data_IF_554799795025
#
_entry.id   IF_554799795025
#
_cell.length_a   1.000
_cell.length_b   1.000
_cell.length_c   1.000
_cell.angle_alpha   90.00
_cell.angle_beta   90.00
_cell.angle_gamma   90.00
#
_symmetry.space_group_name_H-M   'P 1'
#
loop_
_entity.id
_entity.type
_entity.pdbx_description
1 polymer ?
#
# COMPACT_ATOMS: atom_id res chain seq x y z
N UNK A 1 -22.91 7.86 -28.22
CA UNK A 1 -21.80 7.32 -27.21
C UNK A 1 -21.50 7.56 -25.89
N UNK A 2 -22.40 6.61 -24.96
CA UNK A 2 -22.27 6.99 -23.34
C UNK A 2 -20.89 6.57 -22.88
N UNK A 3 -20.40 8.16 -22.61
CA UNK A 3 -19.02 8.41 -21.85
C UNK A 3 -18.99 7.12 -20.66
N UNK A 4 -18.62 5.79 -20.93
CA UNK A 4 -18.24 5.49 -19.91
C UNK A 4 -17.30 5.39 -18.83
N UNK A 5 -18.45 6.16 -17.22
CA UNK A 5 -17.61 6.10 -16.18
C UNK A 5 -17.76 5.24 -15.25
N UNK A 6 -16.55 5.04 -14.82
CA UNK A 6 -15.91 3.55 -14.05
C UNK A 6 -16.85 4.13 -12.54
N UNK A 7 -17.39 2.90 -11.69
CA UNK A 7 -17.94 3.46 -10.58
C UNK A 7 -16.90 3.80 -9.52
N UNK A 8 -17.17 4.68 -8.71
CA UNK A 8 -15.79 5.21 -7.90
C UNK A 8 -15.34 3.74 -6.86
N UNK A 9 -13.80 3.81 -7.02
CA UNK A 9 -13.20 2.40 -6.64
C UNK A 9 -13.05 3.31 -4.73
N UNK A 10 -13.24 2.34 -3.95
CA UNK A 10 -12.37 2.60 -2.57
C UNK A 10 -11.09 1.98 -2.43
N UNK A 11 -10.01 2.56 -1.82
CA UNK A 11 -8.68 2.14 -1.07
C UNK A 11 -8.57 2.78 0.10
N UNK A 12 -8.54 1.22 1.08
CA UNK A 12 -8.07 1.52 2.30
C UNK A 12 -6.77 0.90 2.47
N UNK A 13 -5.72 1.73 3.42
CA UNK A 13 -4.51 2.07 4.28
C UNK A 13 -4.61 1.77 5.28
N UNK A 14 -4.48 -0.12 5.46
CA UNK A 14 -4.17 -0.37 6.81
C UNK A 14 -2.41 -0.45 7.06
N UNK A 15 -2.68 0.53 7.87
CA UNK A 15 -0.86 1.17 8.81
C UNK A 15 -0.49 0.81 9.95
N UNK A 16 0.72 0.45 10.79
CA UNK A 16 1.34 1.21 11.74
C UNK A 16 2.30 2.23 11.59
N UNK A 17 2.61 2.87 12.09
CA UNK A 17 3.50 4.09 12.24
C UNK A 17 4.30 3.68 13.59
N UNK A 18 5.89 3.55 14.33
CA UNK A 18 5.84 4.29 15.77
C UNK A 18 6.68 5.32 15.81
N UNK A 19 6.74 5.74 15.11
CA UNK A 19 7.40 7.22 14.69
C UNK A 19 6.63 8.51 14.12
N UNK A 20 5.73 7.92 13.32
CA UNK A 20 5.39 8.86 12.73
C UNK A 20 5.89 8.62 11.13
N UNK A 21 7.00 8.14 10.76
CA UNK A 21 7.84 8.47 9.52
C UNK A 21 6.76 7.65 8.27
N UNK A 22 6.51 6.32 9.24
CA UNK A 22 5.18 5.50 7.60
C UNK A 22 4.21 6.01 7.62
N UNK A 23 3.42 6.60 8.41
CA UNK A 23 2.11 7.72 8.80
C UNK A 23 2.66 8.83 7.49
N UNK A 24 3.26 9.25 7.43
CA UNK A 24 4.13 10.27 6.48
C UNK A 24 3.69 9.85 5.08
N UNK A 25 3.87 8.50 4.94
CA UNK A 25 3.58 7.58 3.23
C UNK A 25 2.39 6.49 3.23
N UNK A 26 1.69 7.09 4.35
CA UNK A 26 0.77 6.28 4.38
C UNK A 26 -0.29 7.18 3.95
N UNK A 27 -0.33 8.41 4.24
CA UNK A 27 -0.98 9.97 3.80
C UNK A 27 -1.06 10.06 2.23
N UNK A 28 0.33 9.51 1.52
CA UNK A 28 1.33 9.97 -0.01
C UNK A 28 0.50 8.88 -0.40
N UNK A 29 0.18 7.62 -0.32
CA UNK A 29 -0.29 6.87 -0.59
C UNK A 29 -1.91 7.23 -0.67
N UNK A 30 -2.31 7.54 0.54
CA UNK A 30 -4.23 8.22 0.40
C UNK A 30 -4.35 9.06 -0.59
N UNK A 31 -3.14 10.09 -0.49
CA UNK A 31 -3.01 11.37 -1.75
C UNK A 31 -3.02 10.62 -2.99
N UNK A 32 -2.34 10.30 -3.23
CA UNK A 32 -2.49 9.37 -4.84
C UNK A 32 -3.40 8.38 -5.52
N UNK A 33 -4.37 7.79 -4.51
CA UNK A 33 -5.17 7.27 -5.21
C UNK A 33 -6.78 8.40 -5.16
N UNK A 34 -6.29 9.55 -3.59
CA UNK A 34 -7.62 10.63 -4.21
C UNK A 34 -7.44 11.43 -5.60
N UNK A 35 -6.47 11.69 -5.75
CA UNK A 35 -5.84 12.82 -7.05
C UNK A 35 -6.03 11.39 -8.46
N UNK A 36 -6.14 10.40 -8.16
CA UNK A 36 -7.04 9.78 -9.84
C UNK A 36 -8.22 9.38 -9.10
N UNK A 37 -8.93 9.85 -8.62
CA UNK A 37 -10.83 9.73 -8.59
C UNK A 37 -11.04 8.62 -7.29
N UNK A 38 -10.21 8.13 -6.35
CA UNK A 38 -11.04 7.27 -5.62
C UNK A 38 -10.75 7.92 -4.58
N UNK A 39 -12.05 6.93 -3.34
CA UNK A 39 -12.36 6.86 -1.96
C UNK A 39 -11.14 6.27 -1.81
N UNK A 40 -10.59 7.44 -0.35
CA UNK A 40 -9.39 7.11 0.18
C UNK A 40 -9.21 7.37 1.50
N UNK A 41 -9.33 5.61 2.76
CA UNK A 41 -9.40 6.00 3.59
C UNK A 41 -8.19 5.46 4.64
N UNK A 42 -7.61 6.05 5.99
CA UNK A 42 -6.65 5.74 6.64
C UNK A 42 -6.75 4.77 7.62
N UNK A 43 -6.01 3.56 7.78
CA UNK A 43 -6.47 2.48 8.97
C UNK A 43 -5.37 2.65 9.64
N UNK A 44 -5.22 3.11 11.19
CA UNK A 44 -4.24 2.39 11.94
C UNK A 44 -4.41 1.60 12.67
N UNK A 45 -3.71 0.42 12.11
CA UNK A 45 -4.15 -0.94 12.54
C UNK A 45 -3.66 -1.12 14.27
N UNK A 46 -3.18 -0.49 15.37
CA UNK A 46 -3.15 -0.18 16.21
C UNK A 46 -4.19 0.15 17.36
N UNK A 47 -4.77 0.57 16.72
CA UNK A 47 -6.23 1.28 17.00
C UNK A 47 -7.40 0.88 16.45
N UNK A 48 -7.29 -0.07 15.57
CA UNK A 48 -8.43 -0.12 14.60
C UNK A 48 -9.64 -0.15 15.32
N UNK A 49 -10.34 0.20 14.43
CA UNK A 49 -12.25 0.22 15.20
C UNK A 49 -13.06 -0.54 14.07
N UNK A 50 -14.33 -1.07 14.91
CA UNK A 50 -14.97 -1.98 14.24
C UNK A 50 -15.86 -1.34 12.88
N UNK A 51 -15.66 0.28 12.70
CA UNK A 51 -16.15 0.31 11.53
C UNK A 51 -14.80 0.54 10.76
N UNK A 52 -13.45 0.66 11.15
CA UNK A 52 -12.44 0.66 10.47
C UNK A 52 -12.26 -0.82 9.52
N UNK A 53 -12.66 -1.75 10.71
CA UNK A 53 -12.95 -2.75 9.68
C UNK A 53 -13.63 -3.16 8.77
N UNK A 54 -15.02 -2.61 8.97
CA UNK A 54 -15.90 -2.77 8.01
C UNK A 54 -15.61 -2.08 6.75
N UNK A 55 -14.09 -0.53 6.96
CA UNK A 55 -13.97 -0.17 5.54
C UNK A 55 -12.97 -0.92 4.69
N UNK A 56 -12.03 -1.83 5.65
CA UNK A 56 -11.32 -2.82 4.83
C UNK A 56 -11.93 -3.69 4.45
N UNK A 57 -13.41 -4.16 5.20
CA UNK A 57 -13.90 -5.29 4.49
C UNK A 57 -14.69 -5.23 3.02
N UNK A 58 -14.90 -3.82 2.72
CA UNK A 58 -15.36 -3.12 2.37
C UNK A 58 -14.78 -2.12 0.64
N UNK A 59 -13.60 -2.26 1.04
CA UNK A 59 -12.57 -2.18 -0.41
C UNK A 59 -12.47 -2.86 -0.94
N UNK A 60 -11.87 -1.88 -2.17
CA UNK A 60 -12.01 -2.67 -3.65
C UNK A 60 -10.02 -3.25 -3.47
N UNK A 61 -9.46 -2.43 -2.73
CA UNK A 61 -8.14 -2.29 -2.39
C UNK A 61 -7.78 -2.00 -1.28
N UNK A 62 -6.87 -2.92 -0.84
CA UNK A 62 -6.35 -2.44 0.71
C UNK A 62 -4.66 -2.67 0.42
N UNK A 63 -4.29 -1.36 0.77
CA UNK A 63 -2.64 -1.21 0.75
C UNK A 63 -1.73 -0.96 2.04
N UNK A 64 -0.84 -2.55 2.32
CA UNK A 64 -0.34 -2.30 3.81
C UNK A 64 0.97 -1.45 3.92
N UNK A 65 0.56 -1.16 5.19
CA UNK A 65 2.31 0.01 5.58
C UNK A 65 2.64 -0.84 6.85
N UNK A 66 4.04 -0.79 6.86
CA UNK A 66 4.42 -0.91 8.26
C UNK A 66 5.79 -0.24 8.41
N UNK A 67 6.71 0.16 9.35
CA UNK A 67 8.20 0.22 9.10
C UNK A 67 8.57 -1.05 9.47
N UNK A 68 9.56 -1.52 8.80
CA UNK A 68 10.88 -2.39 8.71
C UNK A 68 11.36 -2.46 10.11
N UNK A 69 11.07 -3.07 11.17
CA UNK A 69 11.44 -3.32 12.45
C UNK A 69 12.44 -4.51 12.58
N UNK A 70 13.00 -4.94 12.88
CA UNK A 70 14.38 -6.08 13.43
C UNK A 70 13.50 -7.18 11.86
N UNK A 71 14.30 -6.57 10.79
CA UNK A 71 14.00 -7.16 9.66
C UNK A 71 12.42 -7.89 8.84
N UNK A 72 11.52 -7.48 9.59
CA UNK A 72 9.76 -7.99 9.31
C UNK A 72 9.24 -6.51 9.67
N UNK A 73 7.54 -6.56 9.38
CA UNK A 73 7.02 -5.60 9.84
C UNK A 73 7.22 -5.53 11.14
N UNK A 74 6.29 -4.65 11.87
CA UNK A 74 6.43 -4.27 12.98
C UNK A 74 5.26 -5.46 14.06
N UNK A 75 5.71 -5.80 14.88
CA UNK A 75 4.72 -6.52 16.01
C UNK A 75 3.37 -6.18 15.93
N UNK A 76 2.87 -4.44 15.82
CA UNK A 76 1.55 -3.70 15.71
C UNK A 76 0.87 -4.51 14.94
N UNK A 77 1.19 -4.74 13.61
CA UNK A 77 1.62 -5.29 12.08
C UNK A 77 1.14 -6.76 12.25
N UNK A 78 1.98 -7.21 12.70
CA UNK A 78 1.68 -8.55 12.75
C UNK A 78 0.41 -9.37 14.18
N UNK A 79 0.38 -8.20 15.20
CA UNK A 79 -1.08 -8.41 15.62
C UNK A 79 -2.19 -8.17 15.06
N UNK A 80 -2.42 -7.56 13.72
CA UNK A 80 -3.14 -6.68 12.98
C UNK A 80 -3.53 -8.26 12.17
N UNK A 81 -2.21 -8.80 11.59
CA UNK A 81 -2.21 -9.84 10.68
C UNK A 81 -2.89 -11.28 11.51
N UNK A 82 -2.88 -11.25 12.21
CA UNK A 82 -3.62 -12.41 13.64
C UNK A 82 -5.06 -12.13 13.37
N UNK A 83 -5.10 -10.91 13.97
CA UNK A 83 -6.70 -10.45 13.94
C UNK A 83 -7.45 -10.70 13.00
N UNK A 84 -7.21 -10.86 11.77
CA UNK A 84 -8.00 -11.03 10.44
C UNK A 84 -8.01 -12.63 10.52
N UNK A 85 -7.80 -13.44 11.31
CA UNK A 85 -8.13 -15.21 10.87
C UNK A 85 -9.44 -14.89 10.60
N UNK A 86 -10.50 -14.52 11.28
CA UNK A 86 -12.21 -14.49 10.89
C UNK A 86 -12.43 -14.39 9.21
N UNK A 87 -11.78 -13.01 8.92
CA UNK A 87 -11.54 -12.96 7.36
C UNK A 87 -11.38 -13.63 6.87
N UNK A 88 -9.91 -13.71 6.93
CA UNK A 88 -9.79 -15.10 6.06
C UNK A 88 -10.60 -16.70 5.81
N UNK A 89 -10.88 -16.74 7.02
CA UNK A 89 -11.88 -18.31 7.42
C UNK A 89 -12.77 -17.86 6.37
N UNK A 90 -13.99 -16.73 6.16
CA UNK A 90 -14.96 -16.59 5.60
C UNK A 90 -14.55 -15.95 4.19
N UNK A 91 -13.15 -15.41 3.60
CA UNK A 91 -13.18 -15.16 2.14
C UNK A 91 -13.62 -13.81 1.93
N UNK A 92 -13.31 -12.67 3.22
CA UNK A 92 -13.75 -11.74 3.00
C UNK A 92 -13.06 -10.83 2.01
N UNK A 93 -11.43 -10.98 2.09
CA UNK A 93 -10.97 -10.35 0.74
C UNK A 93 -10.64 -10.77 -0.31
N UNK A 94 -11.49 -11.76 -0.79
CA UNK A 94 -10.92 -12.80 -1.66
C UNK A 94 -11.45 -11.71 -3.31
N UNK A 95 -10.03 -11.59 -4.04
CA UNK A 95 -10.14 -11.10 -5.10
C UNK A 95 -10.34 -9.64 -4.79
N UNK A 96 -9.85 -9.13 -3.92
CA UNK A 96 -9.45 -7.23 -3.88
C UNK A 96 -7.90 -7.56 -4.05
N UNK A 97 -7.35 -6.10 -4.53
CA UNK A 97 -6.41 -5.57 -4.40
C UNK A 97 -5.42 -5.06 -3.47
N UNK A 98 -4.12 -5.70 -3.67
CA UNK A 98 -3.49 -5.85 -2.41
C UNK A 98 -2.20 -4.45 -2.65
N UNK A 99 -1.61 -3.86 -1.76
CA UNK A 99 -0.40 -3.72 -2.38
C UNK A 99 0.42 -3.38 -1.24
N UNK A 100 1.63 -3.01 -1.06
CA UNK A 100 2.33 -2.34 0.04
C UNK A 100 3.77 -0.96 0.32
N UNK A 101 4.00 -0.75 1.58
CA UNK A 101 5.02 -0.07 1.35
C UNK A 101 5.62 0.15 2.91
N UNK A 102 7.04 0.53 3.07
CA UNK A 102 7.73 0.42 4.21
C UNK A 102 8.99 1.03 4.37
N UNK A 103 8.88 1.62 5.61
CA UNK A 103 10.35 2.97 6.08
C UNK A 103 11.08 1.68 6.73
N UNK A 104 12.12 2.22 6.82
CA UNK A 104 12.81 1.76 7.56
C UNK A 104 14.78 2.75 7.84
N UNK A 105 15.14 2.97 8.63
CA UNK A 105 16.49 4.20 8.68
C UNK A 105 17.57 3.49 8.19
N UNK A 106 18.01 2.55 7.73
CA UNK A 106 19.21 2.14 6.87
C UNK A 106 18.69 2.29 5.46
N UNK A 107 19.21 2.24 4.46
CA UNK A 107 18.86 2.22 2.64
C UNK A 107 18.22 1.18 2.20
N UNK A 108 19.29 -0.18 2.61
CA UNK A 108 18.29 -1.41 1.94
C UNK A 108 17.57 -1.87 3.57
N UNK A 109 17.69 -2.37 5.21
CA UNK A 109 17.00 -2.02 5.94
C UNK A 109 16.24 -3.13 6.15
N UNK A 110 16.41 -4.21 5.11
CA UNK A 110 15.60 -5.61 4.70
C UNK A 110 14.47 -5.30 4.92
N UNK A 111 13.76 -4.01 3.94
CA UNK A 111 13.07 -3.98 3.60
C UNK A 111 12.17 -4.91 2.45
N UNK A 112 12.80 -5.49 2.09
CA UNK A 112 12.40 -6.44 1.06
C UNK A 112 11.49 -7.85 2.00
N UNK A 113 12.03 -8.15 2.99
CA UNK A 113 11.04 -8.80 3.45
C UNK A 113 9.84 -8.34 4.41
N UNK A 114 9.88 -7.41 4.50
CA UNK A 114 8.48 -6.71 4.92
C UNK A 114 7.80 -6.97 3.95
N UNK A 115 8.26 -6.37 2.65
CA UNK A 115 7.17 -6.40 1.15
C UNK A 115 7.04 -7.64 0.73
N UNK A 116 7.92 -8.95 1.32
CA UNK A 116 7.40 -9.88 1.03
C UNK A 116 6.36 -10.53 1.44
N UNK A 117 6.67 -10.05 3.08
CA UNK A 117 5.49 -10.93 4.15
C UNK A 117 4.07 -9.81 3.86
N UNK A 118 3.83 -9.03 3.22
CA UNK A 118 2.83 -8.59 2.91
C UNK A 118 2.03 -9.00 1.78
N UNK A 119 3.32 -9.41 0.69
CA UNK A 119 2.44 -9.99 -0.70
C UNK A 119 2.25 -11.46 -0.15
N UNK A 120 2.83 -12.20 0.52
CA UNK A 120 2.09 -13.51 1.12
C UNK A 120 1.10 -13.20 1.49
N UNK A 121 1.33 -12.16 2.95
CA UNK A 121 -0.01 -11.81 3.85
C UNK A 121 -1.33 -12.45 2.67
N UNK A 122 -1.59 -11.46 1.86
CA UNK A 122 -2.04 -10.70 0.66
C UNK A 122 -2.19 -12.42 0.01
N UNK A 123 -1.53 -13.00 -0.78
CA UNK A 123 -1.92 -14.20 -0.82
C UNK A 123 -3.08 -15.22 -0.26
N UNK A 124 -2.65 -15.33 1.34
CA UNK A 124 -3.39 -16.11 1.87
C UNK A 124 -4.91 -15.79 2.03
N UNK A 125 -5.02 -14.08 1.85
CA UNK A 125 -5.87 -13.70 1.58
C UNK A 125 -6.68 -14.01 0.56
N UNK A 126 -6.55 -14.30 -0.57
CA UNK A 126 -6.64 -14.75 -1.86
C UNK A 126 -6.35 -13.36 -2.61
N UNK A 127 -6.16 -12.42 -2.20
CA UNK A 127 -5.89 -10.64 -2.92
C UNK A 127 -4.85 -11.36 -4.25
N UNK A 128 -5.05 -10.06 -5.02
CA UNK A 128 -4.19 -9.70 -6.33
C UNK A 128 -3.19 -8.42 -6.12
N UNK A 129 -1.58 -9.20 -5.85
CA UNK A 129 -0.75 -8.01 -5.48
C UNK A 129 -0.78 -7.17 -6.78
N UNK A 130 -0.72 -5.49 -6.31
CA UNK A 130 -0.26 -4.49 -7.47
C UNK A 130 1.78 -4.30 -7.08
N UNK A 131 2.04 -4.98 -7.95
CA UNK A 131 3.61 -4.41 -7.53
C UNK A 131 3.98 -2.62 -7.81
N UNK A 132 5.12 -2.27 -7.23
CA UNK A 132 5.15 -0.69 -7.68
C UNK A 132 5.15 -0.48 -8.57
N UNK A 133 5.55 -1.25 -9.91
CA UNK A 133 5.41 -0.33 -11.47
C UNK A 133 6.36 0.46 -11.87
N UNK A 134 6.99 1.09 -11.55
CA UNK A 134 8.52 1.58 -11.52
C UNK A 134 9.69 0.87 -11.45
N UNK A 135 10.68 1.46 -12.64
CA UNK A 135 11.93 1.16 -12.56
C UNK A 135 13.05 1.77 -11.37
N UNK A 136 13.92 0.94 -10.94
CA UNK A 136 14.09 2.30 -10.02
C UNK A 136 15.11 3.03 -10.75
N UNK A 137 14.60 4.03 -10.19
CA UNK A 137 15.41 6.08 -10.29
C UNK A 137 16.52 6.06 -10.24
N UNK A 138 17.33 5.93 -9.04
CA UNK A 138 19.20 6.40 -8.59
C UNK A 138 20.01 4.83 -9.17
N UNK A 139 20.19 4.28 -10.29
CA UNK A 139 20.69 3.36 -10.69
C UNK A 139 21.68 3.17 -12.29
N UNK A 140 22.15 4.27 -12.43
CA UNK A 140 23.19 5.09 -13.21
C UNK A 140 23.68 6.53 -13.00
N UNK A 141 24.60 6.57 -13.51
CA UNK A 141 25.59 7.65 -13.37
C UNK A 141 24.91 9.45 -13.63
N UNK A 142 24.08 8.71 -14.21
CA UNK A 142 22.90 10.31 -14.49
C UNK A 142 21.99 10.49 -13.62
N UNK A 143 21.47 9.49 -13.47
CA UNK A 143 20.60 9.61 -12.35
C UNK A 143 20.88 10.37 -10.51
N UNK A 144 19.92 10.51 -10.02
CA UNK A 144 19.36 11.29 -8.86
C UNK A 144 19.10 10.46 -7.51
N UNK A 145 19.72 10.73 -6.62
CA UNK A 145 18.80 10.51 -5.17
C UNK A 145 17.13 10.90 -4.96
N UNK A 146 17.03 12.02 -5.96
CA UNK A 146 15.47 12.84 -6.17
C UNK A 146 14.76 11.86 -6.68
N UNK A 147 14.94 10.59 -8.01
CA UNK A 147 14.08 10.40 -8.71
C UNK A 147 13.38 8.90 -7.69
N UNK A 148 12.33 8.88 -8.97
CA UNK A 148 11.30 8.41 -8.39
C UNK A 148 12.00 6.67 -8.11
N UNK A 149 11.46 5.98 -7.00
CA UNK A 149 12.24 4.53 -6.82
C UNK A 149 13.38 4.48 -6.40
N UNK A 150 14.11 5.83 -6.18
CA UNK A 150 15.56 5.72 -5.67
C UNK A 150 16.21 4.81 -4.85
N UNK A 151 15.27 3.92 -4.08
CA UNK A 151 16.05 3.18 -3.72
C UNK A 151 15.66 1.32 -4.16
N UNK A 152 15.16 1.36 -5.56
CA UNK A 152 14.66 0.10 -6.33
C UNK A 152 13.96 -1.04 -5.74
N UNK A 153 13.15 -0.62 -5.38
CA UNK A 153 12.39 -1.58 -5.04
C UNK A 153 10.98 -1.74 -6.12
N UNK A 154 10.54 -3.34 -6.17
CA UNK A 154 9.86 -3.98 -7.06
C UNK A 154 8.73 -4.04 -6.86
N UNK A 155 8.65 -4.90 -5.40
CA UNK A 155 7.09 -5.46 -4.66
C UNK A 155 6.26 -4.61 -4.45
N UNK A 156 6.78 -3.05 -3.93
CA UNK A 156 6.00 -2.26 -3.29
C UNK A 156 6.89 -0.97 -2.97
N UNK A 157 6.24 0.47 -2.40
CA UNK A 157 7.28 1.41 -2.25
C UNK A 157 7.81 1.40 -1.25
N UNK A 158 9.49 1.32 -1.22
CA UNK A 158 10.25 1.71 -0.05
C UNK A 158 10.89 3.11 0.29
N UNK A 159 11.20 3.13 1.54
CA UNK A 159 11.63 4.76 1.91
C UNK A 159 12.43 4.71 3.04
N UNK A 160 13.67 5.42 3.20
CA UNK A 160 14.37 5.56 3.94
C UNK A 160 14.23 7.12 4.98
N UNK A 161 14.32 6.68 6.15
CA UNK A 161 14.59 8.04 6.57
C UNK A 161 15.24 8.03 8.03
N UNK A 162 16.34 8.81 8.29
CA UNK A 162 17.48 9.07 9.49
C UNK A 162 16.89 8.46 10.93
N UNK A 163 17.00 8.21 11.46
CA UNK A 163 17.10 7.46 12.66
C UNK A 163 16.33 8.49 13.70
N UNK A 164 17.15 9.12 13.50
CA UNK A 164 17.13 10.72 14.25
C UNK A 164 16.63 11.51 13.94
N UNK A 165 15.95 12.13 12.48
CA UNK A 165 15.43 12.64 12.11
C UNK A 165 13.90 12.73 12.38
N UNK A 166 12.83 14.07 12.18
CA UNK A 166 11.67 13.91 12.28
C UNK A 166 10.75 13.30 11.28
N UNK A 167 9.33 13.72 11.30
CA UNK A 167 8.88 13.45 10.24
C UNK A 167 8.97 14.30 8.79
N UNK A 168 9.69 15.38 8.90
CA UNK A 168 9.98 16.33 8.03
C UNK A 168 11.24 15.89 7.28
N UNK A 169 11.96 14.66 7.81
CA UNK A 169 13.38 14.22 7.23
C UNK A 169 12.63 13.22 5.93
N UNK A 170 11.90 12.30 5.72
CA UNK A 170 11.09 11.53 4.89
C UNK A 170 11.34 12.18 3.40
N UNK A 171 12.14 11.47 2.82
CA UNK A 171 13.07 12.36 1.31
C UNK A 171 12.00 12.64 0.82
N UNK A 172 11.25 13.51 -0.28
CA UNK A 172 10.36 13.94 -1.11
C UNK A 172 10.26 12.85 -1.98
N UNK A 173 11.16 12.41 -2.77
CA UNK A 173 11.27 11.12 -3.82
C UNK A 173 10.49 9.55 -3.13
N UNK A 174 10.82 9.62 -2.25
CA UNK A 174 10.27 8.09 -1.37
C UNK A 174 8.73 8.37 -1.03
N UNK A 175 8.15 9.75 -0.49
CA UNK A 175 7.03 10.73 -0.18
C UNK A 175 6.06 10.44 -1.93
N UNK A 176 7.02 11.04 -3.27
CA UNK A 176 6.26 11.01 -4.13
C UNK A 176 6.22 9.54 -4.87
N UNK A 177 7.08 8.75 -4.88
CA UNK A 177 7.06 7.22 -4.85
C UNK A 177 5.96 6.76 -4.29
N UNK A 178 5.63 6.83 -2.87
CA UNK A 178 4.63 6.16 -2.08
C UNK A 178 2.96 6.80 -3.05
N UNK A 179 2.89 8.10 -3.11
CA UNK A 179 1.69 8.58 -3.89
C UNK A 179 1.67 7.64 -5.29
N UNK A 180 2.60 7.61 -5.92
CA UNK A 180 2.37 7.16 -7.60
C UNK A 180 1.89 5.43 -7.10
N UNK A 181 2.32 4.58 -5.92
CA UNK A 181 1.80 3.78 -5.53
C UNK A 181 0.41 4.02 -5.25
N UNK A 182 -0.15 4.28 -4.59
CA UNK A 182 -1.34 4.79 -3.86
C UNK A 182 -2.78 4.96 -5.71
N UNK A 183 -1.87 6.17 -6.72
CA UNK A 183 -2.40 6.33 -7.54
C UNK A 183 -2.54 4.79 -8.75
N UNK A 184 -1.38 4.01 -8.57
CA UNK A 184 -1.34 2.76 -9.47
C UNK A 184 -2.66 1.94 -8.97
N UNK A 185 -2.43 1.73 -7.96
CA UNK A 185 -3.11 0.86 -6.97
C UNK A 185 -5.01 1.11 -7.25
N UNK A 186 -5.24 2.50 -7.34
CA UNK A 186 -6.50 3.04 -7.65
C UNK A 186 -7.25 2.64 -8.77
N UNK A 187 -6.17 2.92 -9.58
CA UNK A 187 -6.34 2.70 -11.07
C UNK A 187 -6.73 1.05 -11.34
N UNK A 188 -5.97 0.14 -10.91
CA UNK A 188 -5.81 -0.67 -11.61
C UNK A 188 -7.41 -1.55 -10.81
N UNK A 189 -7.43 -1.05 -9.38
CA UNK A 189 -8.97 -1.05 -8.86
C UNK A 189 -10.28 -0.89 -9.76
N UNK A 190 -10.11 0.45 -10.50
CA UNK A 190 -11.15 0.93 -11.48
C UNK A 190 -10.95 -0.02 -12.51
N UNK A 191 -10.11 -0.78 -12.97
CA UNK A 191 -9.81 -1.76 -14.50
C UNK A 191 -10.47 -3.02 -14.14
N UNK A 192 -10.64 -3.27 -13.06
CA UNK A 192 -10.89 -4.58 -11.99
C UNK A 192 -12.46 -4.81 -12.04
N UNK A 193 -12.65 -3.24 -11.65
CA UNK A 193 -14.35 -2.84 -10.88
C UNK A 193 -14.98 -3.01 -12.59
N UNK A 194 -14.64 -2.14 -13.39
CA UNK A 194 -14.51 -2.61 -14.68
C UNK A 194 -15.10 -3.49 -15.61
N UNK A 195 -13.73 -4.28 -15.01
CA UNK A 195 -14.32 -5.64 -16.16
C UNK A 195 -15.20 -6.84 -15.35
N UNK A 196 -14.92 -6.69 -14.07
CA UNK A 196 -15.87 -7.55 -13.07
C UNK A 196 -17.68 -7.16 -14.22
N UNK A 197 -17.70 -6.06 -14.18
CA UNK A 197 -19.29 -5.22 -14.57
C UNK A 197 -19.40 -5.71 -15.82
N UNK A 198 -18.27 -5.86 -16.93
CA UNK A 198 -18.93 -5.94 -18.09
C UNK A 198 -18.67 -7.57 -18.45
N UNK A 199 -18.15 -8.60 -17.38
CA UNK A 199 -18.33 -9.55 -17.52
C UNK A 199 -19.77 -10.31 -16.97
N UNK A 200 -20.18 -9.84 -16.53
CA UNK A 200 -21.47 -9.87 -15.48
C UNK A 200 -22.68 -9.89 -16.62
N UNK A 201 -22.53 -8.71 -17.24
CA UNK A 201 -23.60 -8.21 -18.26
C UNK A 201 -23.78 -10.00 -19.34
N UNK A 202 -22.55 -10.44 -19.83
CA UNK A 202 -22.54 -11.61 -20.56
C UNK A 202 -23.10 -12.88 -19.79
N UNK A 203 -22.84 -13.10 -18.60
CA UNK A 203 -23.29 -14.46 -18.24
C UNK A 203 -24.81 -14.46 -17.85
#
# INVERSE_FOLDING_TARGET
MSEFVAPPTSVAVAFHSGYGHTAVLAEAVRRGAVDVGADATLVPVNTITDEQWQQLDDADAIVFGSPTYMGSASAAFHSFAEATSRRFAEGRWADKLAAGFTNSASKAGDKSSTLAFFATFAAQHRMLWVSLGLAPGWNSTTASENDLNRLGFWGGAGAQTPLDGGVDTVHTADVTTAEHLGARVARQAALVAAGRSAVSVTA
#
